data_IF_612763472608
#
_entry.id   IF_612763472608
#
_cell.length_a   1.000
_cell.length_b   1.000
_cell.length_c   1.000
_cell.angle_alpha   90.00
_cell.angle_beta   90.00
_cell.angle_gamma   90.00
#
_symmetry.space_group_name_H-M   'P 1'
#
loop_
_entity.id
_entity.type
_entity.pdbx_description
1 polymer ?
#
# COMPACT_ATOMS: atom_id res chain seq x y z
N UNK A 1 9.73 1.73 -12.49
CA UNK A 1 8.55 1.55 -11.46
C UNK A 1 8.24 0.39 -10.92
N UNK A 2 7.67 0.19 -9.20
CA UNK A 2 7.83 -1.22 -9.08
C UNK A 2 6.47 -1.63 -8.55
N UNK A 3 5.77 -2.79 -8.34
CA UNK A 3 4.62 -3.17 -8.02
C UNK A 3 4.87 -3.83 -6.88
N UNK A 4 3.69 -3.70 -6.22
CA UNK A 4 3.77 -4.16 -4.68
C UNK A 4 1.89 -4.87 -4.31
N UNK A 5 2.28 -6.16 -3.58
CA UNK A 5 0.96 -7.09 -3.66
C UNK A 5 0.64 -6.03 -2.22
N UNK A 6 -0.54 -6.14 -1.85
CA UNK A 6 -0.92 -5.64 -0.52
C UNK A 6 -2.34 -6.62 -0.02
N UNK A 7 -2.05 -6.90 0.92
CA UNK A 7 -3.04 -8.02 1.42
C UNK A 7 -4.28 -7.34 2.12
N UNK A 8 -5.46 -6.67 1.88
CA UNK A 8 -6.23 -5.83 2.55
C UNK A 8 -7.20 -6.91 3.90
N UNK A 9 -7.70 -5.98 4.87
CA UNK A 9 -8.93 -6.72 5.47
C UNK A 9 -10.75 -5.90 4.88
N UNK A 10 -11.26 -6.93 4.56
CA UNK A 10 -12.42 -6.45 4.22
C UNK A 10 -13.49 -6.66 4.75
N UNK A 11 -13.63 -7.58 6.08
CA UNK A 11 -14.46 -7.87 6.82
C UNK A 11 -14.93 -6.76 7.60
N UNK A 12 -15.82 -7.48 8.45
CA UNK A 12 -16.37 -6.88 9.69
C UNK A 12 -15.65 -7.61 10.68
N UNK A 13 -16.40 -7.29 12.11
CA UNK A 13 -15.91 -8.14 13.37
C UNK A 13 -16.42 -9.48 13.19
N UNK A 14 -17.35 -9.66 12.25
CA UNK A 14 -17.57 -11.35 12.44
C UNK A 14 -17.16 -12.12 11.29
N UNK A 15 -16.65 -11.34 10.58
CA UNK A 15 -15.97 -12.32 9.55
C UNK A 15 -14.89 -11.39 8.89
N UNK A 16 -13.97 -12.44 8.91
CA UNK A 16 -12.43 -12.31 8.45
C UNK A 16 -12.18 -12.18 6.64
N UNK A 17 -12.09 -11.09 6.53
CA UNK A 17 -12.12 -11.49 4.26
C UNK A 17 -10.99 -10.30 4.09
N UNK A 18 -10.23 -11.26 3.56
CA UNK A 18 -8.93 -10.87 2.88
C UNK A 18 -9.24 -10.92 1.62
N UNK A 19 -8.46 -9.74 0.82
CA UNK A 19 -8.42 -9.30 -0.45
C UNK A 19 -7.07 -9.10 -0.92
N UNK A 20 -6.62 -9.45 -2.06
CA UNK A 20 -5.07 -8.75 -3.06
C UNK A 20 -5.32 -7.64 -3.69
N UNK A 21 -4.50 -6.55 -3.36
CA UNK A 21 -4.65 -5.40 -4.10
C UNK A 21 -3.74 -5.02 -4.49
N UNK A 22 -3.10 -5.21 -5.84
CA UNK A 22 -1.77 -4.33 -6.75
C UNK A 22 -1.58 -3.18 -6.93
N UNK A 23 -0.25 -2.45 -6.55
CA UNK A 23 -0.08 -0.80 -5.90
C UNK A 23 1.25 -0.96 -6.83
N UNK A 24 0.87 0.00 -7.54
CA UNK A 24 2.27 0.70 -8.27
C UNK A 24 2.92 1.92 -7.80
N UNK A 25 4.31 2.06 -7.89
CA UNK A 25 4.64 3.34 -6.69
C UNK A 25 6.51 2.85 -6.82
N UNK A 26 7.13 3.98 -6.69
CA UNK A 26 8.47 3.69 -6.51
C UNK A 26 8.71 3.54 -5.23
N UNK A 27 8.03 4.36 -4.27
CA UNK A 27 8.34 4.63 -2.88
C UNK A 27 7.47 4.04 -1.61
N UNK A 28 7.38 3.04 -0.91
CA UNK A 28 6.44 2.64 -0.23
C UNK A 28 7.17 2.96 1.40
N UNK A 29 6.21 3.51 2.35
CA UNK A 29 6.19 3.74 3.59
C UNK A 29 5.68 3.50 4.72
N UNK A 30 5.71 2.87 5.69
CA UNK A 30 4.93 2.77 6.92
C UNK A 30 5.09 4.19 7.68
N UNK A 31 3.87 4.52 8.17
CA UNK A 31 3.86 5.68 9.04
C UNK A 31 3.98 5.57 10.35
N UNK A 32 4.40 6.19 11.30
CA UNK A 32 4.31 5.86 12.77
C UNK A 32 2.68 5.79 13.33
N UNK A 33 1.41 6.24 12.99
CA UNK A 33 0.50 5.68 12.72
C UNK A 33 0.28 3.94 12.50
N UNK A 34 1.54 3.87 11.80
CA UNK A 34 0.94 2.30 10.92
C UNK A 34 -0.12 2.42 9.40
N UNK A 35 0.18 3.74 9.04
CA UNK A 35 -0.66 3.53 7.81
C UNK A 35 0.59 3.89 6.89
N UNK A 36 0.01 2.75 5.62
CA UNK A 36 0.90 2.03 4.48
C UNK A 36 0.45 3.09 3.49
N UNK A 37 1.72 3.57 3.08
CA UNK A 37 1.64 4.70 1.81
C UNK A 37 2.44 4.28 0.67
N UNK A 38 2.18 4.49 -0.03
CA UNK A 38 2.96 4.32 -1.55
C UNK A 38 3.16 5.87 -2.83
N UNK A 39 4.35 6.36 -3.55
CA UNK A 39 4.15 7.28 -3.28
C UNK A 39 5.10 7.25 -4.87
N UNK A 40 5.38 7.95 -5.63
CA UNK A 40 6.22 8.09 -6.72
C UNK A 40 7.35 9.58 -6.53
N UNK A 41 7.96 9.84 -7.53
CA UNK A 41 8.34 11.21 -7.68
C UNK A 41 8.61 11.83 -8.84
N UNK A 42 8.40 12.63 -10.28
CA UNK A 42 8.92 13.30 -10.87
C UNK A 42 10.24 13.61 -11.15
N UNK A 43 10.36 14.08 -12.38
CA UNK A 43 12.48 14.60 -12.68
C UNK A 43 12.24 15.66 -12.12
N UNK A 44 11.18 16.57 -11.38
CA UNK A 44 11.41 17.60 -10.49
C UNK A 44 11.61 17.20 -9.37
N UNK A 45 11.57 16.23 -8.40
CA UNK A 45 11.62 15.74 -7.25
C UNK A 45 10.34 15.50 -6.36
N UNK A 46 9.01 16.26 -7.42
CA UNK A 46 7.44 16.45 -6.84
C UNK A 46 6.61 15.08 -6.38
N UNK A 47 6.57 15.23 -5.98
CA UNK A 47 5.37 13.76 -5.23
C UNK A 47 4.72 13.48 -5.84
N UNK A 48 4.11 12.41 -6.72
CA UNK A 48 3.14 12.17 -7.04
C UNK A 48 2.46 10.79 -6.93
N UNK A 49 1.47 10.71 -7.12
CA UNK A 49 0.40 9.05 -6.86
C UNK A 49 0.69 8.65 -6.04
N UNK A 50 -0.63 9.42 -5.12
CA UNK A 50 -0.09 8.66 -3.59
C UNK A 50 -1.52 7.97 -3.44
N UNK A 51 -1.09 6.68 -2.88
CA UNK A 51 -1.91 5.59 -2.51
C UNK A 51 -2.06 5.27 -1.41
N UNK A 52 -2.58 5.39 -0.20
CA UNK A 52 -2.60 5.36 1.60
C UNK A 52 -3.73 4.36 1.81
N UNK A 53 -3.07 3.11 2.59
CA UNK A 53 -3.86 1.96 3.42
C UNK A 53 -3.75 2.57 4.94
N UNK A 54 -5.28 3.07 5.35
CA UNK A 54 -5.21 2.91 6.82
C UNK A 54 -4.94 2.45 7.70
N UNK A 55 -4.28 2.75 8.88
CA UNK A 55 -4.01 1.82 9.97
C UNK A 55 -4.85 0.94 10.03
N UNK A 56 -4.89 -0.58 10.74
CA UNK A 56 -5.27 -1.54 10.51
C UNK A 56 -6.41 -2.39 9.22
N UNK A 57 -5.84 -1.59 8.10
CA UNK A 57 -6.94 -2.08 6.97
C UNK A 57 -6.15 -2.89 6.03
N UNK A 58 -4.98 -3.08 6.15
CA UNK A 58 -3.71 -3.42 5.63
C UNK A 58 -3.13 -4.68 6.42
N UNK A 59 -2.70 -5.21 6.05
CA UNK A 59 -1.81 -7.16 7.10
C UNK A 59 -0.65 -6.80 6.43
N UNK A 60 -0.08 -7.39 5.33
CA UNK A 60 0.75 -7.67 4.41
C UNK A 60 1.49 -6.47 3.21
N UNK A 61 2.48 -6.22 2.89
CA UNK A 61 3.31 -6.03 1.62
C UNK A 61 3.97 -6.41 1.24
N UNK A 62 4.08 -6.99 0.06
CA UNK A 62 5.22 -7.85 -0.99
C UNK A 62 5.60 -6.91 -1.93
N UNK A 63 6.96 -6.97 -2.44
CA UNK A 63 7.47 -6.41 -3.16
C UNK A 63 7.31 -7.58 -4.69
N UNK A 64 6.23 -7.32 -5.82
CA UNK A 64 6.63 -8.27 -6.74
C UNK A 64 7.42 -8.19 -7.80
N UNK A 65 8.26 -8.83 -7.93
CA UNK A 65 9.60 -8.67 -9.14
C UNK A 65 8.87 -9.41 -10.73
N UNK A 66 9.55 -8.34 -11.63
CA UNK A 66 8.71 -9.10 -12.88
C UNK A 66 10.12 -9.70 -13.71
#
# INVERSE_FOLDING_TARGET
MNFYRVLISCGDDEEIVTDDVLVRGQFVEVTKAGALVFYSRDASDAQIGLVIFAPGRWLEVHQEHQ
#
